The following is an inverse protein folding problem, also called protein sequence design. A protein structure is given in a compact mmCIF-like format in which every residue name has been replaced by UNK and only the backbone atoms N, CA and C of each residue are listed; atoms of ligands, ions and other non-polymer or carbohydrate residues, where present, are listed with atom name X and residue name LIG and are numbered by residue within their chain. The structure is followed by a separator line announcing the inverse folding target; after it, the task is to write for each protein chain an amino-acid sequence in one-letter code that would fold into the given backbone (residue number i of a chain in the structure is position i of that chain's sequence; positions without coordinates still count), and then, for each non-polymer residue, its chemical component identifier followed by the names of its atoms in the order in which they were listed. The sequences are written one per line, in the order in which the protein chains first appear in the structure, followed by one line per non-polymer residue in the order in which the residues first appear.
data_IF_708803263951
#
_entry.id   IF_708803263951
#
_cell.length_a   1.000
_cell.length_b   1.000
_cell.length_c   1.000
_cell.angle_alpha   90.00
_cell.angle_beta   90.00
_cell.angle_gamma   90.00
#
_symmetry.space_group_name_H-M   'P 1'
#
loop_
_entity.id
_entity.type
_entity.pdbx_description
1 polymer ?
#
# COMPACT_ATOMS: atom_id res chain seq x y z
N UNK A 1 3.70 -12.79 0.10
CA UNK A 1 3.86 -12.21 1.11
C UNK A 1 5.45 -12.18 1.36
N UNK A 2 6.03 -10.82 1.69
CA UNK A 2 7.05 -10.82 2.99
C UNK A 2 7.48 -10.74 3.31
N UNK A 3 7.48 -11.53 4.61
CA UNK A 3 7.51 -11.92 6.10
C UNK A 3 9.19 -11.34 6.20
N UNK A 4 8.68 -10.20 7.21
CA UNK A 4 9.55 -9.90 8.03
C UNK A 4 9.81 -10.63 9.27
N UNK A 5 10.94 -10.99 9.88
CA UNK A 5 11.69 -11.93 10.79
C UNK A 5 11.91 -10.99 11.75
N UNK A 6 12.17 -10.65 12.55
CA UNK A 6 12.96 -10.14 13.83
C UNK A 6 14.27 -11.00 14.82
N UNK A 7 15.07 -11.01 13.70
CA UNK A 7 16.26 -11.71 14.10
C UNK A 7 17.03 -11.67 15.53
N UNK A 8 16.47 -10.58 16.18
CA UNK A 8 16.79 -10.33 17.55
C UNK A 8 16.07 -10.79 18.80
N UNK A 9 15.08 -11.24 19.02
CA UNK A 9 13.94 -11.35 19.65
C UNK A 9 13.63 -10.08 20.18
N UNK A 10 13.61 -9.31 19.90
CA UNK A 10 12.53 -8.15 19.38
C UNK A 10 11.12 -7.94 19.20
N UNK A 11 9.81 -8.04 19.87
CA UNK A 11 8.46 -8.43 19.67
C UNK A 11 8.22 -6.82 18.98
N UNK A 12 8.66 -6.10 18.21
CA UNK A 12 8.24 -5.01 17.35
C UNK A 12 9.37 -4.23 16.28
N UNK A 13 9.28 -4.32 15.12
CA UNK A 13 10.26 -3.94 14.27
C UNK A 13 9.94 -2.22 14.16
N UNK A 14 10.76 -1.14 13.56
CA UNK A 14 10.53 0.06 13.18
C UNK A 14 11.15 0.00 11.87
N UNK A 15 10.65 0.46 11.03
CA UNK A 15 11.37 0.65 9.73
C UNK A 15 11.17 2.51 9.50
N UNK A 16 12.17 2.84 9.36
CA UNK A 16 12.95 4.75 9.44
C UNK A 16 13.52 4.52 7.89
N UNK A 17 12.25 4.81 7.32
CA UNK A 17 12.52 5.46 5.71
C UNK A 17 12.12 6.58 5.32
N UNK A 18 12.32 7.51 4.24
CA UNK A 18 11.94 8.04 3.16
C UNK A 18 11.16 7.68 1.96
N UNK A 19 11.51 6.70 2.00
CA UNK A 19 10.56 5.61 1.19
C UNK A 19 9.18 5.60 1.04
N UNK A 20 8.14 5.94 0.69
CA UNK A 20 6.93 5.33 0.72
C UNK A 20 6.32 3.92 0.55
N UNK A 21 7.81 3.42 -0.03
CA UNK A 21 7.08 1.83 -0.65
C UNK A 21 7.10 0.50 0.55
N UNK A 22 8.15 1.43 1.51
CA UNK A 22 8.16 0.67 3.00
C UNK A 22 6.97 0.45 3.47
N UNK A 23 5.75 1.27 3.40
CA UNK A 23 4.47 0.90 3.54
C UNK A 23 4.03 -0.38 2.94
N UNK A 24 3.92 -1.02 1.93
CA UNK A 24 3.52 -2.13 2.09
C UNK A 24 4.09 -3.09 2.64
N UNK A 25 5.03 -3.15 3.62
CA UNK A 25 5.26 -4.19 4.47
C UNK A 25 4.38 -4.01 6.00
N UNK A 26 4.18 -5.54 6.18
CA UNK A 26 2.85 -5.93 7.28
C UNK A 26 4.33 -6.23 8.22
N UNK A 27 3.54 -6.13 9.49
CA UNK A 27 4.52 -6.36 10.83
C UNK A 27 5.69 -5.38 11.29
N UNK A 28 5.62 -4.47 10.83
CA UNK A 28 6.51 -3.26 11.25
C UNK A 28 5.72 -1.91 11.60
N UNK A 29 5.96 -1.14 12.06
CA UNK A 29 5.74 0.71 12.36
C UNK A 29 6.31 1.08 10.99
N UNK A 30 5.81 1.78 10.44
CA UNK A 30 6.66 3.14 8.97
C UNK A 30 6.69 4.30 9.99
N UNK A 31 8.14 4.42 10.69
CA UNK A 31 8.58 6.04 10.53
C UNK A 31 8.90 7.07 9.21
N UNK A 32 7.99 7.79 8.79
CA UNK A 32 8.37 8.56 7.81
C UNK A 32 9.35 9.36 8.04
N UNK A 33 10.33 9.58 7.14
CA UNK A 33 11.36 10.25 7.42
C UNK A 33 11.20 12.13 7.41
N UNK A 34 10.57 12.37 6.76
CA UNK A 34 9.62 13.75 6.39
C UNK A 34 8.72 14.30 7.75
N UNK A 35 7.77 13.09 8.04
CA UNK A 35 6.88 13.56 8.79
C UNK A 35 6.64 13.65 10.61
N UNK A 36 7.98 12.56 10.64
CA UNK A 36 7.95 12.25 12.53
C UNK A 36 6.84 11.29 12.97
N UNK A 37 6.00 11.30 11.82
CA UNK A 37 4.95 10.19 12.34
C UNK A 37 5.05 8.84 12.06
N UNK A 38 5.06 8.02 13.15
CA UNK A 38 4.69 6.45 13.01
C UNK A 38 3.52 6.01 12.16
N UNK A 39 3.24 5.36 11.32
CA UNK A 39 2.54 4.60 10.62
C UNK A 39 2.17 3.51 11.40
N UNK A 40 1.18 3.24 11.91
CA UNK A 40 1.22 1.21 12.59
C UNK A 40 0.54 0.59 11.55
N UNK A 41 1.42 -0.36 10.43
CA UNK A 41 0.90 -0.88 9.41
C UNK A 41 0.04 -2.29 10.07
N UNK A 42 -0.76 -2.89 9.90
CA UNK A 42 -1.60 -3.89 9.74
C UNK A 42 -1.56 -4.94 8.77
N UNK A 43 -2.11 -6.00 8.09
CA UNK A 43 -1.88 -6.78 7.21
C UNK A 43 -2.69 -5.89 5.97
N UNK A 44 -3.55 -5.76 6.75
CA UNK A 44 -4.89 -5.00 6.02
C UNK A 44 -4.35 -3.82 5.47
N UNK A 45 -4.26 -2.82 5.94
CA UNK A 45 -3.10 -1.24 5.56
C UNK A 45 -1.78 -1.79 4.67
N UNK A 46 -1.08 -2.80 4.97
CA UNK A 46 0.17 -3.13 3.95
C UNK A 46 0.11 -3.46 2.45
N UNK A 47 -1.60 -4.11 2.57
CA UNK A 47 -2.07 -4.94 1.46
C UNK A 47 -2.85 -3.90 0.62
N UNK A 48 -3.64 -2.95 0.95
CA UNK A 48 -4.14 -1.79 0.45
C UNK A 48 -2.75 -1.03 -0.29
N UNK A 49 -1.98 -0.48 0.44
CA UNK A 49 -0.85 0.30 0.02
C UNK A 49 -0.23 -0.36 -1.50
N UNK A 50 -0.14 -1.59 -1.52
CA UNK A 50 0.61 -2.75 -2.46
C UNK A 50 -0.28 -2.40 -3.22
N UNK A 51 -1.83 -2.69 -3.35
CA UNK A 51 -2.99 -2.49 -4.15
C UNK A 51 -3.38 -1.50 -5.21
N UNK A 52 -3.02 -0.57 -4.32
CA UNK A 52 -3.17 1.03 -4.52
C UNK A 52 -1.50 1.44 -5.46
N UNK A 53 -0.43 1.18 -5.15
CA UNK A 53 0.39 1.38 -6.13
C UNK A 53 0.39 -0.02 -7.59
N UNK A 54 -0.34 -1.32 -7.41
CA UNK A 54 -0.29 -1.85 -8.67
C UNK A 54 -1.18 -0.99 -9.58
N UNK A 55 -2.52 -0.47 -8.84
CA UNK A 55 -3.43 -0.30 -10.07
C UNK A 55 -3.10 1.57 -10.32
N UNK A 56 -2.55 2.55 -9.22
CA UNK A 56 -2.12 3.73 -9.25
C UNK A 56 -0.62 3.63 -10.48
N UNK A 57 0.36 3.03 -10.27
CA UNK A 57 1.60 2.89 -10.60
C UNK A 57 2.62 3.55 -9.48
N UNK A 58 3.73 3.65 -9.74
CA UNK A 58 4.99 4.26 -9.47
C UNK A 58 5.75 5.04 -10.77
N UNK A 59 5.13 6.59 -10.73
CA UNK A 59 5.96 7.68 -11.71
C UNK A 59 7.47 7.80 -11.39
N UNK A 60 7.87 7.52 -10.33
CA UNK A 60 9.18 7.36 -9.35
C UNK A 60 10.48 6.67 -10.04
N UNK A 61 9.47 5.50 -10.08
CA UNK A 61 10.65 4.05 -10.63
C UNK A 61 10.10 3.64 -11.79
N UNK A 62 9.52 4.78 -12.79
CA UNK A 62 8.88 4.25 -13.80
C UNK A 62 7.91 3.06 -14.52
N UNK A 63 7.13 3.10 -13.04
CA UNK A 63 5.94 1.49 -13.32
C UNK A 63 4.94 1.98 -13.92
N UNK A 64 3.98 1.88 -14.76
CA UNK A 64 3.06 2.58 -15.03
C UNK A 64 1.81 1.41 -14.41
N UNK A 65 1.00 2.42 -13.61
CA UNK A 65 -0.23 1.76 -13.63
C UNK A 65 -1.61 1.71 -14.56
N UNK A 66 -2.66 1.35 -13.59
CA UNK A 66 -3.72 1.04 -15.25
C UNK A 66 -4.03 2.44 -15.97
N UNK A 67 -4.36 2.82 -17.00
CA UNK A 67 -4.26 3.95 -17.56
C UNK A 67 -5.52 4.09 -16.80
N UNK A 68 -5.74 5.47 -16.78
CA UNK A 68 -7.78 6.42 -16.48
C UNK A 68 -7.82 5.97 -14.95
N UNK A 69 -6.63 5.46 -14.41
CA UNK A 69 -7.20 5.15 -12.93
C UNK A 69 -6.47 6.13 -11.76
N UNK A 70 -5.23 5.58 -11.93
CA UNK A 70 -4.63 6.92 -10.71
C UNK A 70 -4.65 6.82 -9.75
N UNK A 71 -5.03 8.20 -9.10
CA UNK A 71 -5.51 8.30 -7.24
C UNK A 71 -7.29 8.10 -7.47
N UNK A 72 -7.84 7.61 -8.49
CA UNK A 72 -9.39 6.84 -8.34
C UNK A 72 -9.00 5.43 -7.93
N UNK A 73 -8.16 4.90 -8.09
CA UNK A 73 -7.96 3.64 -7.26
C UNK A 73 -8.48 3.67 -5.89
N UNK A 74 -7.87 4.69 -5.17
CA UNK A 74 -8.28 5.00 -3.22
C UNK A 74 -10.15 4.83 -3.31
N UNK A 75 -10.62 5.42 -4.25
CA UNK A 75 -12.56 5.02 -3.96
C UNK A 75 -13.00 3.71 -4.18
N UNK A 76 -11.94 3.08 -4.98
CA UNK A 76 -12.40 1.55 -5.46
C UNK A 76 -11.69 0.68 -4.09
N UNK A 77 -10.77 0.65 -3.82
CA UNK A 77 -9.83 -0.14 -2.83
C UNK A 77 -11.05 0.29 -1.76
N UNK A 78 -11.40 1.29 -1.44
CA UNK A 78 -12.46 1.45 0.26
C UNK A 78 -14.36 0.96 -0.66
N UNK A 79 -14.38 1.15 -1.66
CA UNK A 79 -15.53 0.47 -1.79
C UNK A 79 -15.61 0.14 -3.40
N UNK A 80 -15.37 -1.88 -3.14
CA UNK A 80 -14.56 -1.96 -4.13
C UNK A 80 -15.85 -2.83 -5.39
N UNK A 81 -16.89 -1.68 -5.19
CA UNK A 81 -17.86 -2.39 -6.02
C UNK A 81 -18.13 -1.33 -7.38
N UNK A 82 -18.39 -2.08 -8.57
CA UNK A 82 -18.36 -1.30 -9.90
C UNK A 82 -20.06 -1.37 -10.09
N UNK A 83 -21.37 -0.88 -10.73
CA UNK A 83 -22.80 -0.96 -11.59
C UNK A 83 -22.01 -1.15 -12.89
N UNK A 84 -22.34 -2.11 -13.39
CA UNK A 84 -22.47 -2.69 -14.80
C UNK A 84 -23.65 -2.68 -15.17
N UNK A 85 -24.16 -2.26 -16.60
CA UNK A 85 -25.35 -2.46 -16.91
C UNK A 85 -25.58 -3.64 -17.86
N UNK A 86 -26.68 -4.78 -17.42
CA UNK A 86 -27.30 -5.69 -18.06
C UNK A 86 -27.69 -5.45 -19.35
N UNK A 87 -26.92 -5.52 -20.05
CA UNK A 87 -27.99 -5.54 -21.48
C UNK A 87 -29.07 -6.60 -21.53
N UNK A 88 -29.98 -6.78 -21.59
CA UNK A 88 -30.97 -8.39 -21.51
C UNK A 88 -31.12 -8.12 -23.17
N UNK A 89 -30.55 -9.74 -23.61
CA UNK A 89 -30.94 -9.99 -25.32
C UNK A 89 -32.12 -10.21 -24.90
#
# INVERSE_FOLDING_TARGET
ALRVALLSGARKAVIIAGDKDFKAIHNCDFLGGTTGNILTQTKETADWWHLFQTIKGDMTDGYSGIPGWGDTAEGFLNDPFIVEPVESV
#
